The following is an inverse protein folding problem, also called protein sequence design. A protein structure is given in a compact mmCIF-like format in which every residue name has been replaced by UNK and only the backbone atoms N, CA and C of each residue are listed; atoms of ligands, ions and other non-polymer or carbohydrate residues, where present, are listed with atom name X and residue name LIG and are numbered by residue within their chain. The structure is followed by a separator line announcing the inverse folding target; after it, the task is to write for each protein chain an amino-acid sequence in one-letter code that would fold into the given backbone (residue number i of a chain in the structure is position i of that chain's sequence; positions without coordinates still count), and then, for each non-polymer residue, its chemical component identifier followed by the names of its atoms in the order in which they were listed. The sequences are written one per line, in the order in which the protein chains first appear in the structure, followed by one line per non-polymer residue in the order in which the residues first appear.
data_IF_728715045374
#
_entry.id   IF_728715045374
#
_cell.length_a   1.000
_cell.length_b   1.000
_cell.length_c   1.000
_cell.angle_alpha   90.00
_cell.angle_beta   90.00
_cell.angle_gamma   90.00
#
_symmetry.space_group_name_H-M   'P 1'
#
loop_
_entity.id
_entity.type
_entity.pdbx_description
1 polymer ?
#
# COMPACT_ATOMS: atom_id res chain seq x y z
N UNK A 1 -46.32 -65.65 23.29
CA UNK A 1 -45.94 -64.22 22.30
C UNK A 1 -46.29 -63.08 22.64
N UNK A 2 -45.79 -61.76 22.97
CA UNK A 2 -45.95 -60.60 23.37
C UNK A 2 -46.90 -60.03 22.98
N UNK A 3 -47.53 -59.56 23.77
CA UNK A 3 -48.56 -58.51 23.67
C UNK A 3 -47.80 -57.43 23.52
N UNK A 4 -48.67 -55.57 23.03
CA UNK A 4 -48.81 -54.94 23.29
C UNK A 4 -49.43 -53.84 22.79
N UNK A 5 -50.46 -53.19 23.76
CA UNK A 5 -52.16 -52.84 23.19
C UNK A 5 -51.82 -51.09 22.59
N UNK A 6 -52.36 -50.26 22.06
CA UNK A 6 -52.52 -49.43 21.56
C UNK A 6 -53.26 -48.45 22.90
N UNK A 7 -52.61 -47.12 22.93
CA UNK A 7 -52.78 -46.06 23.49
C UNK A 7 -52.23 -44.99 22.78
N UNK A 8 -53.28 -43.66 22.84
CA UNK A 8 -53.23 -42.01 22.46
C UNK A 8 -52.66 -41.04 22.05
N UNK A 9 -53.14 -40.84 21.47
CA UNK A 9 -52.63 -39.55 20.80
C UNK A 9 -52.42 -37.97 21.95
N UNK A 10 -51.44 -37.59 21.51
CA UNK A 10 -50.81 -36.67 22.49
C UNK A 10 -51.25 -35.25 21.15
N UNK A 11 -51.52 -34.40 21.29
CA UNK A 11 -51.21 -32.82 20.71
C UNK A 11 -49.55 -32.27 21.29
N UNK A 12 -49.49 -31.87 20.45
CA UNK A 12 -48.12 -30.96 20.09
C UNK A 12 -48.34 -29.42 20.12
N UNK A 13 -47.67 -28.82 21.79
CA UNK A 13 -48.39 -27.58 21.64
C UNK A 13 -47.04 -26.51 21.25
N UNK A 14 -47.10 -25.65 20.56
CA UNK A 14 -46.35 -24.86 20.38
C UNK A 14 -45.72 -23.98 20.99
N UNK A 15 -45.03 -24.08 21.41
CA UNK A 15 -44.04 -22.99 22.74
C UNK A 15 -43.72 -21.50 21.54
N UNK A 16 -44.14 -20.50 22.21
CA UNK A 16 -44.20 -19.30 21.99
C UNK A 16 -43.01 -19.13 22.39
N UNK A 17 -41.33 -19.62 22.03
CA UNK A 17 -40.56 -19.02 22.60
C UNK A 17 -40.17 -17.72 21.34
N UNK A 18 -40.04 -16.16 22.22
CA UNK A 18 -39.10 -15.05 21.73
C UNK A 18 -37.94 -15.84 21.49
N UNK A 19 -37.30 -15.92 20.52
CA UNK A 19 -35.64 -15.89 20.14
C UNK A 19 -35.41 -14.40 20.72
N UNK A 20 -34.06 -14.15 21.56
CA UNK A 20 -33.40 -12.96 21.82
C UNK A 20 -33.21 -12.00 20.14
N UNK A 21 -33.32 -11.29 20.31
CA UNK A 21 -32.91 -9.99 19.15
C UNK A 21 -31.31 -10.08 19.22
N UNK A 22 -30.63 -10.51 18.18
CA UNK A 22 -29.77 -10.52 18.13
C UNK A 22 -29.81 -8.65 17.59
N UNK A 23 -29.04 -8.09 18.92
CA UNK A 23 -28.72 -6.27 18.66
C UNK A 23 -27.86 -6.55 17.09
N UNK A 24 -28.57 -5.73 16.15
CA UNK A 24 -27.40 -5.05 15.02
C UNK A 24 -26.03 -4.24 15.95
N UNK A 25 -24.79 -5.02 16.29
CA UNK A 25 -24.39 -4.14 16.74
C UNK A 25 -23.68 -3.48 15.38
N UNK A 26 -24.24 -2.21 15.31
CA UNK A 26 -23.84 -1.37 14.30
C UNK A 26 -22.56 -1.37 14.22
N UNK A 27 -22.15 -1.58 12.99
CA UNK A 27 -20.80 -1.42 12.60
C UNK A 27 -19.81 0.00 12.83
N UNK A 28 -18.51 0.09 13.16
CA UNK A 28 -17.96 0.79 13.36
C UNK A 28 -18.10 1.73 12.27
N UNK A 29 -18.95 3.41 12.33
CA UNK A 29 -18.93 4.16 11.64
C UNK A 29 -17.85 4.04 10.63
N UNK A 30 -18.14 4.11 9.28
CA UNK A 30 -17.85 3.97 8.18
C UNK A 30 -16.79 5.32 7.98
N UNK A 31 -15.49 5.67 8.05
CA UNK A 31 -15.00 6.48 7.98
C UNK A 31 -14.98 7.27 6.82
N UNK A 32 -15.61 8.43 6.47
CA UNK A 32 -15.83 8.64 5.04
C UNK A 32 -14.74 9.17 4.62
N UNK A 33 -13.95 9.97 5.30
CA UNK A 33 -12.58 10.78 5.28
C UNK A 33 -11.56 10.29 6.20
N UNK A 34 -10.38 10.35 5.76
CA UNK A 34 -8.96 9.91 6.63
C UNK A 34 -7.85 11.64 6.20
N UNK A 35 -6.80 11.58 7.44
CA UNK A 35 -6.01 12.39 7.30
C UNK A 35 -5.17 12.26 5.95
N UNK A 36 -4.93 13.36 5.37
CA UNK A 36 -3.43 13.08 3.93
C UNK A 36 -2.74 14.20 4.15
N UNK A 37 -1.47 14.19 3.54
CA UNK A 37 -0.94 15.15 2.64
C UNK A 37 -1.19 15.25 1.24
N UNK A 38 -1.33 16.02 0.74
CA UNK A 38 -1.80 16.59 -0.87
C UNK A 38 -1.11 17.45 -1.08
N UNK A 39 -1.08 17.51 -2.77
CA UNK A 39 -0.49 18.71 -3.68
C UNK A 39 -2.10 18.89 -3.97
N UNK A 40 -2.30 19.96 -4.24
CA UNK A 40 -3.83 20.22 -5.26
C UNK A 40 -3.33 21.55 -6.66
N UNK A 41 -1.76 21.42 -7.09
CA UNK A 41 -1.51 21.62 -7.79
C UNK A 41 -0.08 21.40 -8.26
N UNK A 42 1.32 21.35 -9.18
CA UNK A 42 2.86 21.45 -8.96
C UNK A 42 3.02 22.61 -8.59
N UNK A 43 4.07 22.24 -7.69
CA UNK A 43 5.19 23.21 -7.50
C UNK A 43 6.53 22.61 -6.37
N UNK A 44 6.54 23.99 -5.44
CA UNK A 44 7.68 24.19 -4.72
C UNK A 44 7.13 23.23 -3.25
N UNK A 45 7.52 23.56 -2.18
CA UNK A 45 7.15 22.64 -0.97
C UNK A 45 5.99 23.21 -0.29
N UNK A 46 5.59 24.58 -0.57
CA UNK A 46 4.28 25.28 -0.19
C UNK A 46 3.23 24.35 -0.83
N UNK A 47 2.81 23.64 -1.71
CA UNK A 47 2.08 23.57 -2.09
C UNK A 47 1.53 21.69 -1.67
N UNK A 48 2.59 21.55 -0.31
CA UNK A 48 2.01 20.18 0.63
C UNK A 48 0.69 21.22 1.49
N UNK A 49 -0.24 20.43 1.14
CA UNK A 49 -1.26 20.75 2.15
C UNK A 49 -2.08 19.62 3.32
N UNK A 50 -1.93 19.71 4.24
CA UNK A 50 -2.38 18.75 4.98
C UNK A 50 -3.90 18.66 5.20
N UNK A 51 -4.85 17.80 4.91
CA UNK A 51 -6.28 17.80 4.99
C UNK A 51 -6.71 16.66 6.15
N UNK A 52 -7.79 17.06 6.76
CA UNK A 52 -8.64 15.54 7.45
C UNK A 52 -9.89 15.32 6.67
N UNK A 53 -10.48 15.35 5.09
CA UNK A 53 -11.24 15.20 4.89
C UNK A 53 -11.06 14.72 3.49
N UNK A 54 -9.66 14.15 2.97
CA UNK A 54 -9.49 13.21 2.39
C UNK A 54 -10.53 11.62 2.06
N UNK A 55 -11.33 11.46 0.81
CA UNK A 55 -12.01 10.34 0.74
C UNK A 55 -11.51 9.36 1.41
N UNK A 56 -11.98 8.45 2.09
CA UNK A 56 -11.69 7.45 2.52
C UNK A 56 -11.53 6.57 1.54
N UNK A 57 -10.32 5.82 1.33
CA UNK A 57 -10.12 4.75 -0.38
C UNK A 57 -11.24 3.43 -0.32
N UNK A 58 -11.74 3.36 -1.61
CA UNK A 58 -12.41 2.41 -1.85
C UNK A 58 -11.62 1.30 -2.43
N UNK A 59 -12.25 0.14 -2.65
CA UNK A 59 -11.72 -1.45 -3.39
C UNK A 59 -12.97 -1.18 -4.87
N UNK A 60 -11.97 -0.70 -5.61
CA UNK A 60 -12.69 -0.69 -7.29
C UNK A 60 -12.64 -2.19 -7.66
N UNK A 61 -11.31 -2.68 -7.85
CA UNK A 61 -11.40 -4.20 -8.26
C UNK A 61 -10.97 -5.04 -7.08
N UNK A 62 -11.35 -6.61 -7.24
CA UNK A 62 -11.73 -7.33 -6.31
C UNK A 62 -9.79 -7.92 -6.05
N UNK A 63 -8.90 -7.68 -6.87
CA UNK A 63 -7.69 -8.25 -6.47
C UNK A 63 -7.01 -6.98 -5.40
N UNK A 64 -7.45 -5.76 -5.26
CA UNK A 64 -7.07 -4.82 -4.11
C UNK A 64 -7.28 -4.47 -2.92
N UNK A 65 -6.20 -4.31 -2.39
CA UNK A 65 -6.34 -3.91 -0.19
C UNK A 65 -6.16 -2.66 -0.15
N UNK A 66 -7.15 -2.59 1.15
CA UNK A 66 -6.43 -1.36 1.87
C UNK A 66 -5.96 -1.40 3.00
N UNK A 67 -4.94 -0.54 2.94
CA UNK A 67 -3.66 -0.88 3.92
C UNK A 67 -3.76 0.62 4.90
N UNK A 68 -3.93 0.28 5.98
CA UNK A 68 -3.59 1.28 7.63
C UNK A 68 -2.11 1.37 7.01
N UNK A 69 -1.65 2.86 6.52
CA UNK A 69 -0.62 3.49 6.99
C UNK A 69 0.10 2.77 8.49
N UNK A 70 1.12 2.57 8.84
CA UNK A 70 2.20 2.89 9.96
C UNK A 70 3.12 3.91 9.94
N UNK A 71 3.71 3.52 8.43
CA UNK A 71 4.76 4.25 8.22
C UNK A 71 4.89 4.72 6.27
N UNK A 72 5.55 5.63 6.35
CA UNK A 72 5.77 5.84 5.10
C UNK A 72 7.33 6.38 4.76
N UNK A 73 7.98 6.31 3.55
CA UNK A 73 9.27 6.95 2.93
C UNK A 73 8.84 7.84 1.93
N UNK A 74 10.10 8.58 2.07
CA UNK A 74 10.19 9.74 1.17
C UNK A 74 11.19 9.01 0.34
N UNK A 75 11.29 9.05 -1.25
CA UNK A 75 11.93 8.85 -1.97
C UNK A 75 12.37 10.08 -3.15
N UNK A 76 13.21 10.27 -3.64
CA UNK A 76 13.30 11.64 -4.63
C UNK A 76 12.47 12.13 -5.60
N UNK A 77 12.15 10.88 -6.06
CA UNK A 77 10.80 10.89 -7.38
C UNK A 77 9.65 11.61 -6.27
N UNK A 78 9.34 11.76 -4.94
CA UNK A 78 8.04 12.59 -4.36
C UNK A 78 8.61 14.08 -4.48
N UNK A 79 9.49 13.94 -4.19
CA UNK A 79 10.23 15.93 -4.67
C UNK A 79 10.27 16.36 -5.92
N UNK A 80 10.40 14.97 -6.72
CA UNK A 80 10.37 15.38 -8.43
C UNK A 80 8.52 15.62 -9.07
N UNK A 81 8.15 14.71 -8.40
CA UNK A 81 6.69 14.54 -8.84
C UNK A 81 5.74 15.79 -8.13
N UNK A 82 6.26 16.47 -7.15
CA UNK A 82 5.39 17.63 -6.26
C UNK A 82 5.88 18.60 -7.32
N UNK A 83 6.99 18.87 -8.16
CA UNK A 83 7.65 20.01 -8.98
C UNK A 83 6.98 19.77 -10.50
N UNK A 84 6.03 18.56 -10.80
CA UNK A 84 5.58 18.75 -11.89
C UNK A 84 6.47 17.51 -13.31
N UNK A 85 7.60 16.76 -12.41
CA UNK A 85 7.93 15.85 -13.25
C UNK A 85 7.57 14.57 -13.46
N UNK A 86 7.56 13.98 -14.75
CA UNK A 86 6.53 13.01 -15.38
C UNK A 86 5.07 12.86 -15.46
N UNK A 87 4.61 14.14 -15.29
CA UNK A 87 3.11 14.86 -14.89
C UNK A 87 2.68 14.01 -16.20
N UNK A 88 2.79 14.25 -17.46
CA UNK A 88 2.28 14.24 -18.58
C UNK A 88 2.31 12.57 -19.04
N UNK A 89 3.14 11.63 -18.86
CA UNK A 89 3.58 10.35 -18.84
C UNK A 89 2.57 9.78 -17.42
N UNK A 90 2.39 9.96 -16.16
CA UNK A 90 2.12 9.29 -15.16
C UNK A 90 0.13 9.76 -15.35
N UNK A 91 0.06 11.09 -16.33
CA UNK A 91 -1.52 10.89 -16.42
C UNK A 91 -1.75 10.67 -17.63
N UNK A 92 -1.04 10.22 -18.67
CA UNK A 92 -1.20 8.81 -19.68
C UNK A 92 -1.69 7.24 -18.97
N UNK A 93 -1.15 6.90 -18.08
CA UNK A 93 -1.12 6.30 -17.25
C UNK A 93 -2.25 6.00 -16.29
N UNK A 94 -2.84 7.55 -15.83
CA UNK A 94 -4.15 7.17 -14.83
C UNK A 94 -5.47 7.26 -15.96
N UNK A 95 -5.44 7.95 -17.05
CA UNK A 95 -6.42 7.84 -18.01
C UNK A 95 -6.42 7.31 -19.41
N UNK A 96 -5.79 6.19 -19.39
CA UNK A 96 -5.07 5.26 -20.95
C UNK A 96 -6.41 5.87 -22.17
N UNK A 97 -7.66 5.59 -21.64
CA UNK A 97 -8.47 6.19 -22.46
C UNK A 97 -8.35 7.57 -22.61
N UNK A 98 -8.13 8.68 -22.22
CA UNK A 98 -8.47 10.11 -22.23
C UNK A 98 -9.57 9.99 -21.81
N UNK A 99 -10.94 9.75 -21.17
CA UNK A 99 -11.63 10.25 -21.12
C UNK A 99 -12.11 11.23 -19.99
N UNK A 100 -11.01 11.93 -19.36
CA UNK A 100 -11.25 12.66 -18.34
C UNK A 100 -10.46 14.03 -18.48
N UNK A 101 -11.12 15.33 -18.87
CA UNK A 101 -10.81 16.65 -18.93
C UNK A 101 -9.92 17.09 -17.88
N UNK A 102 -8.97 17.52 -18.33
CA UNK A 102 -8.39 18.58 -17.14
C UNK A 102 -7.39 17.71 -16.41
N UNK A 103 -6.71 18.24 -15.76
CA UNK A 103 -6.16 17.65 -14.14
C UNK A 103 -6.90 17.35 -13.25
N UNK A 104 -6.76 15.56 -13.50
CA UNK A 104 -7.89 14.73 -12.66
C UNK A 104 -6.88 14.28 -11.95
N UNK A 105 -5.52 14.44 -11.49
CA UNK A 105 -5.13 13.76 -10.46
C UNK A 105 -5.05 14.66 -9.15
N UNK A 106 -5.73 15.53 -9.10
CA UNK A 106 -5.44 16.67 -8.12
C UNK A 106 -6.91 16.25 -7.54
N UNK A 107 -6.92 16.09 -5.92
CA UNK A 107 -5.86 16.46 -5.34
C UNK A 107 -5.00 15.03 -4.93
N UNK A 108 -3.95 15.34 -5.11
CA UNK A 108 -2.86 14.14 -5.43
C UNK A 108 -2.04 13.39 -4.01
N UNK A 109 -1.97 12.55 -3.57
CA UNK A 109 -1.36 12.18 -2.21
C UNK A 109 0.44 11.21 -3.10
N UNK A 110 0.94 12.27 -2.49
CA UNK A 110 2.32 11.60 -2.56
C UNK A 110 3.20 10.50 -1.69
N UNK A 111 4.29 10.02 -1.65
CA UNK A 111 4.56 9.07 -0.96
C UNK A 111 4.66 7.54 -1.61
N UNK A 112 5.64 6.60 -2.09
CA UNK A 112 5.86 5.30 -3.01
C UNK A 112 5.82 4.46 -1.79
N UNK A 113 6.27 4.35 -0.68
CA UNK A 113 6.45 3.43 0.34
C UNK A 113 5.57 3.05 1.48
N UNK A 114 5.04 2.37 1.87
CA UNK A 114 4.22 1.94 2.85
C UNK A 114 4.54 0.41 3.76
N UNK A 115 5.03 0.91 4.83
CA UNK A 115 4.47 -0.33 5.87
C UNK A 115 2.96 -0.16 6.88
N UNK A 116 2.48 -1.43 7.12
CA UNK A 116 1.40 -1.26 7.65
C UNK A 116 0.32 -2.46 8.11
N UNK A 117 -0.90 -2.16 8.28
CA UNK A 117 -1.57 -3.17 8.50
C UNK A 117 -2.60 -3.63 7.85
N UNK A 118 -2.87 -4.74 6.93
CA UNK A 118 -4.07 -4.64 6.05
C UNK A 118 -5.69 -4.61 6.80
N UNK A 119 -6.37 -3.48 5.94
CA UNK A 119 -7.69 -3.15 6.99
C UNK A 119 -8.64 -4.44 5.95
N UNK A 120 -8.67 -4.06 4.69
CA UNK A 120 -10.17 -4.88 3.92
C UNK A 120 -8.91 -5.56 2.93
N UNK A 121 -9.82 -6.57 2.32
CA UNK A 121 -8.97 -7.15 0.83
C UNK A 121 -10.37 -7.38 0.01
N UNK A 122 -10.40 -6.97 -1.31
CA UNK A 122 -11.29 -7.13 -2.23
C UNK A 122 -11.25 -9.28 -1.97
N UNK A 123 -12.06 -9.18 -2.90
CA UNK A 123 -12.58 -10.80 -2.99
C UNK A 123 -11.78 -11.45 -4.12
N UNK A 124 -11.39 -10.99 -4.43
CA UNK A 124 -10.08 -11.34 -5.09
C UNK A 124 -8.56 -11.94 -4.91
N UNK A 125 -8.32 -11.38 -3.78
CA UNK A 125 -7.64 -11.53 -2.83
C UNK A 125 -7.38 -12.18 -2.02
N UNK A 126 -6.33 -13.96 -2.04
CA UNK A 126 -6.24 -14.81 -1.45
C UNK A 126 -4.94 -15.07 -0.41
N UNK A 127 -4.38 -14.27 -0.69
CA UNK A 127 -2.88 -14.19 0.30
C UNK A 127 -3.03 -13.74 1.68
N UNK A 128 -3.51 -12.72 1.49
CA UNK A 128 -3.53 -11.47 2.24
C UNK A 128 -5.19 -11.27 3.17
N UNK A 129 -5.04 -11.31 4.02
CA UNK A 129 -6.25 -11.17 5.09
C UNK A 129 -6.14 -9.48 5.95
N UNK A 130 -7.49 -9.28 6.83
CA UNK A 130 -7.22 -8.10 7.49
C UNK A 130 -6.78 -8.56 8.72
N UNK A 131 -5.53 -7.44 9.22
CA UNK A 131 -4.88 -7.84 10.59
C UNK A 131 -3.11 -8.22 9.81
N UNK A 132 -3.17 -8.58 8.73
CA UNK A 132 -1.63 -8.48 8.68
C UNK A 132 -1.25 -7.60 8.08
N UNK A 133 0.38 -7.26 8.61
CA UNK A 133 1.76 -6.92 8.08
C UNK A 133 2.08 -6.75 7.19
N UNK A 134 2.34 -5.94 6.36
CA UNK A 134 2.44 -5.71 5.27
C UNK A 134 3.51 -4.46 4.84
N UNK A 135 3.93 -4.57 3.78
CA UNK A 135 4.99 -3.55 3.19
C UNK A 135 4.93 -3.48 1.80
N UNK A 136 4.67 -2.28 0.81
CA UNK A 136 4.91 -2.57 -0.29
C UNK A 136 5.09 -0.82 -0.66
N UNK A 137 5.57 -0.85 -2.41
CA UNK A 137 5.99 0.27 -3.22
C UNK A 137 4.96 0.55 -4.18
N UNK A 138 4.08 1.48 -4.09
CA UNK A 138 2.79 2.18 -4.73
C UNK A 138 3.78 2.58 -6.12
N UNK A 139 2.66 1.93 -7.26
CA UNK A 139 3.64 2.88 -8.51
C UNK A 139 3.21 4.33 -8.96
N UNK A 140 4.02 4.83 -9.21
CA UNK A 140 3.79 6.43 -9.13
C UNK A 140 2.43 6.98 -9.86
N UNK A 141 1.76 6.50 -10.66
CA UNK A 141 0.41 6.53 -10.92
C UNK A 141 -0.84 7.07 -10.38
N UNK A 142 -0.73 6.30 -9.30
CA UNK A 142 -1.76 5.77 -8.48
C UNK A 142 -1.48 7.00 -7.21
N UNK A 143 -2.56 6.95 -6.26
CA UNK A 143 -2.34 7.83 -5.25
C UNK A 143 -1.66 7.23 -4.11
N UNK A 144 -1.06 7.75 -3.23
CA UNK A 144 0.27 7.73 -2.64
C UNK A 144 0.37 7.36 -0.97
N UNK A 145 0.99 6.87 -0.02
CA UNK A 145 1.50 6.52 0.95
C UNK A 145 1.12 7.31 2.05
N UNK A 146 1.48 8.62 1.97
CA UNK A 146 1.57 10.18 3.02
C UNK A 146 -0.35 10.32 3.38
N UNK A 147 -0.90 9.37 3.81
CA UNK A 147 -2.24 9.19 3.93
C UNK A 147 -2.56 7.98 5.02
N UNK A 148 -3.88 8.40 5.80
CA UNK A 148 -3.72 7.25 7.02
C UNK A 148 -3.88 5.88 6.24
N UNK A 149 -4.48 5.38 5.29
CA UNK A 149 -5.05 4.23 4.50
C UNK A 149 -4.43 4.61 3.15
N UNK A 150 -3.94 3.28 2.41
CA UNK A 150 -3.48 3.45 0.71
C UNK A 150 -4.42 2.25 0.22
N UNK A 151 -4.81 2.17 -0.84
CA UNK A 151 -5.15 1.05 -1.78
C UNK A 151 -4.07 0.42 -2.59
N UNK A 152 -3.77 -0.71 -2.31
CA UNK A 152 -2.31 -1.38 -3.71
C UNK A 152 -3.58 -2.30 -3.88
N UNK A 153 -2.81 -2.95 -5.18
CA UNK A 153 -3.03 -4.36 -5.97
C UNK A 153 -2.37 -4.99 -5.10
N UNK A 154 -3.39 -6.53 -4.63
CA UNK A 154 -2.36 -7.19 -4.62
C UNK A 154 -0.87 -8.09 -4.44
N UNK A 155 -0.97 -7.82 -6.38
CA UNK A 155 0.28 -8.33 -6.23
C UNK A 155 1.72 -7.16 -6.53
N UNK A 156 1.23 -5.92 -5.61
CA UNK A 156 2.08 -4.61 -5.41
C UNK A 156 2.66 -5.42 -3.71
N UNK A 157 1.80 -6.03 -3.34
CA UNK A 157 2.06 -6.09 -1.53
C UNK A 157 2.96 -7.29 -1.20
N UNK A 158 3.69 -7.46 -0.25
CA UNK A 158 4.43 -8.25 0.35
C UNK A 158 4.28 -8.35 2.24
N UNK A 159 4.09 -9.82 2.46
CA UNK A 159 4.31 -9.54 4.06
C UNK A 159 5.56 -8.79 5.12
N UNK A 160 5.74 -7.90 5.53
CA UNK A 160 6.79 -7.33 6.17
C UNK A 160 7.66 -7.90 6.65
N UNK A 161 8.62 -8.10 6.81
CA UNK A 161 10.03 -8.79 7.59
C UNK A 161 9.78 -8.37 9.08
N UNK A 162 9.63 -9.64 9.79
CA UNK A 162 9.35 -9.70 11.24
C UNK A 162 9.89 -9.29 12.12
N UNK A 163 11.29 -9.14 11.67
CA UNK A 163 12.34 -8.78 12.50
C UNK A 163 12.74 -7.11 12.69
N UNK A 164 12.18 -6.28 11.40
CA UNK A 164 11.65 -4.87 11.47
C UNK A 164 10.74 -4.53 11.69
N UNK A 165 11.08 -3.01 12.56
CA UNK A 165 9.73 -2.42 12.78
C UNK A 165 9.03 -2.00 11.83
N UNK A 166 7.95 -1.00 11.34
CA UNK A 166 6.73 -0.43 10.52
C UNK A 166 7.71 0.94 10.21
N UNK A 167 8.70 1.40 10.78
CA UNK A 167 9.39 2.20 10.47
C UNK A 167 10.87 1.87 9.42
N UNK A 168 11.22 0.95 10.08
CA UNK A 168 12.34 0.46 9.40
C UNK A 168 11.91 -0.33 7.86
N UNK A 169 10.46 -0.68 8.44
CA UNK A 169 10.48 -1.46 6.73
C UNK A 169 9.96 -0.57 5.65
N UNK A 170 9.28 0.48 6.05
CA UNK A 170 8.96 1.40 5.13
C UNK A 170 9.90 1.92 4.27
N UNK A 171 11.46 1.56 5.08
CA UNK A 171 12.43 2.62 4.46
C UNK A 171 13.11 2.12 3.24
N UNK A 172 12.40 0.69 2.58
CA UNK A 172 12.90 -0.66 1.72
C UNK A 172 12.33 -0.74 0.43
N UNK A 173 10.96 -0.88 0.48
CA UNK A 173 10.14 -1.36 -0.49
C UNK A 173 10.20 -0.81 -2.24
N UNK A 174 10.35 0.68 -2.02
CA UNK A 174 10.96 1.60 -3.41
C UNK A 174 12.19 1.26 -3.68
N UNK A 175 13.14 1.72 -3.11
CA UNK A 175 14.46 1.64 -3.08
C UNK A 175 15.37 0.26 -2.94
N UNK A 176 14.47 -0.84 -3.05
CA UNK A 176 14.98 -2.26 -2.92
C UNK A 176 14.94 -2.79 -4.02
N UNK A 177 12.90 -2.45 -4.43
CA UNK A 177 12.06 -3.24 -5.82
C UNK A 177 13.48 -2.35 -7.25
N UNK A 178 13.69 -1.05 -6.67
CA UNK A 178 14.66 -0.26 -7.72
C UNK A 178 15.86 -0.77 -7.99
N UNK A 179 16.77 -1.24 -6.78
CA UNK A 179 17.94 -1.92 -6.77
C UNK A 179 17.63 -3.83 -7.38
N UNK A 180 16.38 -3.77 -6.83
CA UNK A 180 16.61 -5.81 -7.66
C UNK A 180 16.41 -5.69 -9.11
N UNK A 181 15.65 -4.95 -9.73
CA UNK A 181 15.16 -4.40 -11.24
C UNK A 181 16.45 -3.89 -11.63
N UNK A 182 17.42 -3.18 -11.17
CA UNK A 182 18.69 -3.03 -11.92
C UNK A 182 19.56 -4.25 -11.95
N UNK A 183 19.88 -4.64 -10.81
CA UNK A 183 20.68 -5.76 -10.31
C UNK A 183 20.11 -7.28 -10.87
N UNK A 184 19.17 -7.50 -10.40
CA UNK A 184 18.66 -8.84 -10.65
C UNK A 184 17.69 -9.08 -12.66
N UNK A 185 17.07 -7.89 -12.13
CA UNK A 185 16.21 -7.83 -13.83
C UNK A 185 16.68 -7.81 -14.68
N UNK A 186 17.56 -6.55 -15.08
CA UNK A 186 18.02 -6.21 -15.86
C UNK A 186 19.51 -6.36 -15.86
N UNK A 187 20.29 -6.23 -14.71
CA UNK A 187 21.78 -6.82 -14.91
C UNK A 187 22.30 -8.43 -15.00
N UNK A 188 20.95 -9.13 -14.45
CA UNK A 188 20.98 -11.04 -14.69
C UNK A 188 21.51 -11.11 -13.38
N UNK A 189 22.37 -10.46 -12.63
CA UNK A 189 22.81 -11.05 -11.27
C UNK A 189 21.77 -11.46 -10.14
N UNK A 190 22.55 -13.01 -10.17
CA UNK A 190 21.42 -13.44 -8.77
C UNK A 190 22.21 -14.34 -7.82
N UNK A 191 21.37 -15.36 -7.09
CA UNK A 191 22.63 -16.07 -6.53
C UNK A 191 23.08 -17.05 -6.70
N UNK A 192 23.47 -17.74 -7.50
CA UNK A 192 23.74 -18.60 -8.26
C UNK A 192 25.12 -18.12 -9.06
N UNK A 193 25.24 -16.74 -9.50
CA UNK A 193 26.03 -16.04 -10.12
C UNK A 193 26.65 -15.57 -10.12
N UNK A 194 26.33 -14.23 -9.25
CA UNK A 194 27.52 -13.45 -8.14
C UNK A 194 28.59 -13.68 -7.87
N UNK A 195 28.85 -14.87 -7.57
CA UNK A 195 30.01 -15.03 -6.47
C UNK A 195 31.21 -15.17 -8.07
N UNK A 196 32.38 -14.16 -6.88
CA UNK A 196 33.87 -13.72 -7.54
C UNK A 196 33.29 -12.89 -8.40
N UNK A 197 32.25 -12.18 -8.78
CA UNK A 197 32.03 -11.15 -9.43
C UNK A 197 32.57 -9.69 -9.34
N UNK A 198 32.98 -8.61 -9.62
CA UNK A 198 33.11 -7.38 -9.10
C UNK A 198 32.40 -6.25 -9.46
N UNK A 199 31.55 -5.74 -8.73
CA UNK A 199 30.27 -5.02 -8.64
C UNK A 199 30.85 -3.62 -8.45
N UNK A 200 30.45 -2.61 -9.63
CA UNK A 200 30.78 -1.13 -9.31
C UNK A 200 29.34 -0.64 -8.88
N UNK A 201 28.58 0.17 -7.71
CA UNK A 201 27.91 0.95 -7.36
C UNK A 201 28.26 2.38 -7.46
N UNK A 202 27.70 2.76 -8.32
CA UNK A 202 28.00 4.84 -8.44
C UNK A 202 26.55 5.26 -7.35
N UNK A 203 27.07 6.35 -6.41
CA UNK A 203 26.24 6.84 -5.38
C UNK A 203 26.33 8.27 -5.92
N UNK A 204 25.31 8.91 -6.06
CA UNK A 204 25.88 10.54 -6.40
C UNK A 204 24.90 10.41 -4.76
N UNK A 205 25.30 11.79 -4.01
CA UNK A 205 25.15 12.09 -2.60
C UNK A 205 24.59 13.90 -3.06
N UNK A 206 24.51 14.31 -4.10
CA UNK A 206 25.39 15.68 -4.31
C UNK A 206 23.67 16.68 -4.12
N UNK A 207 22.14 15.88 -3.99
CA UNK A 207 20.85 16.17 -3.58
C UNK A 207 20.70 16.01 -2.09
N UNK A 208 21.26 15.56 -1.11
CA UNK A 208 21.16 15.26 -0.17
C UNK A 208 21.93 15.99 0.98
N UNK A 209 23.19 16.28 0.37
CA UNK A 209 24.19 16.97 1.24
C UNK A 209 24.10 18.68 0.79
N UNK A 210 23.32 19.41 0.50
CA UNK A 210 23.41 20.65 0.81
C UNK A 210 23.33 21.09 2.03
N UNK A 211 23.24 20.77 2.79
CA UNK A 211 24.03 21.42 4.42
C UNK A 211 25.14 20.91 4.87
N UNK A 212 25.67 19.53 4.13
CA UNK A 212 26.77 18.96 4.68
C UNK A 212 28.09 18.90 3.51
N UNK A 213 28.90 19.94 3.20
CA UNK A 213 30.20 19.74 2.33
C UNK A 213 31.05 18.34 2.08
N UNK A 214 30.28 17.67 1.47
CA UNK A 214 31.31 15.92 1.28
C UNK A 214 31.43 15.73 -0.16
N UNK A 215 32.47 15.21 -0.58
CA UNK A 215 32.79 15.18 -2.36
C UNK A 215 32.17 14.07 -2.40
N UNK A 216 31.87 13.72 -3.43
CA UNK A 216 31.46 12.17 -4.72
C UNK A 216 32.46 10.80 -3.89
N UNK A 217 31.70 10.09 -3.10
CA UNK A 217 32.72 9.03 -3.12
C UNK A 217 32.27 8.06 -3.97
N UNK A 218 33.06 6.75 -4.89
CA UNK A 218 32.54 5.70 -5.25
C UNK A 218 33.14 4.81 -4.22
N UNK A 219 32.42 4.16 -3.64
CA UNK A 219 32.05 3.30 -2.53
C UNK A 219 32.61 1.87 -2.92
N UNK A 220 33.72 1.03 -2.66
CA UNK A 220 33.64 -0.28 -3.36
C UNK A 220 33.39 -1.41 -2.24
N UNK A 221 32.19 -1.69 -2.39
CA UNK A 221 31.38 -3.03 -1.88
C UNK A 221 32.08 -4.34 -3.27
N UNK A 222 33.02 -5.29 -1.89
CA UNK A 222 33.49 -6.44 -2.74
C UNK A 222 32.30 -7.40 -1.90
N UNK A 223 31.80 -8.00 -2.70
CA UNK A 223 30.39 -8.95 -2.50
C UNK A 223 31.36 -10.09 -2.27
N UNK A 224 31.97 -10.42 -1.17
CA UNK A 224 32.28 -12.06 -1.13
C UNK A 224 31.42 -13.10 -1.12
#
# INVERSE_FOLDING_TARGET
MLSWGAASGRALRWASGRAPARGLRASPRARTAMPSWVIDRYGSNEVLRFTRDMVFPIIHFPNEVIIKVHAASLNPIDLSMRSGYGATALNMKRDPLKLKTGETEFPLTLGRDVSGVVMECGLGVSYFKPGDEVWAAIPPWKQGTLSEFVVASGNEVSFKPKCLSHTEAAALPYVGLTAWSALNQVGGLNQSNCSGKSVWLYIDLTDYLLHLHILSQVTFLQVT
#
